data_IF_147451090681
#
_entry.id   IF_147451090681
#
_cell.length_a   1.000
_cell.length_b   1.000
_cell.length_c   1.000
_cell.angle_alpha   90.00
_cell.angle_beta   90.00
_cell.angle_gamma   90.00
#
_symmetry.space_group_name_H-M   'P 1'
#
loop_
_entity.id
_entity.type
_entity.pdbx_description
1 polymer ?
#
# COMPACT_ATOMS: atom_id res chain seq x y z
N UNK A 1 12.84 14.60 -2.79
CA UNK A 1 11.08 13.85 -2.31
C UNK A 1 11.31 12.37 -1.49
N UNK A 2 10.47 12.55 -1.01
CA UNK A 2 9.57 11.00 -0.56
C UNK A 2 9.58 10.48 -1.10
N UNK A 3 9.26 9.37 -0.37
CA UNK A 3 9.10 7.77 -1.31
C UNK A 3 7.99 7.94 -0.81
N UNK A 4 6.90 7.11 -1.63
CA UNK A 4 5.34 7.05 -1.33
C UNK A 4 5.07 5.61 -1.43
N UNK A 5 4.95 4.56 -0.29
CA UNK A 5 4.36 3.06 -1.38
C UNK A 5 3.13 2.67 -0.41
N UNK A 6 2.29 2.16 -1.52
CA UNK A 6 1.15 1.64 -1.30
C UNK A 6 1.26 0.07 -1.07
N UNK A 7 0.65 -0.79 0.34
CA UNK A 7 0.42 -2.05 0.16
C UNK A 7 -0.82 -2.10 0.07
N UNK A 8 -1.81 -3.23 -1.41
CA UNK A 8 -3.04 -3.02 -1.33
C UNK A 8 -3.43 -5.03 -1.73
N UNK A 9 -4.72 -4.82 -1.94
CA UNK A 9 -5.13 -6.32 -2.66
C UNK A 9 -6.43 -6.45 -2.84
N UNK A 10 -6.57 -7.67 -3.48
CA UNK A 10 -8.17 -7.67 -4.18
C UNK A 10 -9.08 -7.16 -2.87
N UNK A 11 -10.30 -6.61 -3.86
CA UNK A 11 -11.70 -6.40 -2.95
C UNK A 11 -11.16 -5.64 -2.50
N UNK A 12 -10.40 -4.36 -2.07
CA UNK A 12 -10.34 -3.69 -0.84
C UNK A 12 -10.84 -2.15 -1.53
N UNK A 13 -11.77 -2.03 -0.94
CA UNK A 13 -12.27 -0.66 -1.22
C UNK A 13 -12.06 0.81 -0.86
N UNK A 14 -11.04 -0.01 0.59
CA UNK A 14 -9.94 1.25 1.38
C UNK A 14 -9.11 1.43 0.37
N UNK A 15 -8.22 0.70 0.27
CA UNK A 15 -7.52 0.71 -1.24
C UNK A 15 -7.96 1.62 -2.39
N UNK A 16 -8.59 1.26 -3.02
CA UNK A 16 -8.97 2.21 -4.11
C UNK A 16 -9.32 3.72 -3.89
N UNK A 17 -9.88 3.82 -2.52
CA UNK A 17 -10.36 5.08 -1.78
C UNK A 17 -8.76 5.58 -1.52
N UNK A 18 -7.95 4.81 -1.25
CA UNK A 18 -6.51 5.77 -0.61
C UNK A 18 -5.70 6.11 -1.76
N UNK A 19 -5.87 5.01 -3.17
CA UNK A 19 -5.06 5.63 -4.07
C UNK A 19 -5.97 6.37 -5.05
N UNK A 20 -7.11 6.62 -4.63
CA UNK A 20 -7.81 7.85 -5.91
C UNK A 20 -7.44 8.99 -4.91
N UNK A 21 -7.52 9.28 -3.80
CA UNK A 21 -6.56 10.74 -2.91
C UNK A 21 -5.51 10.86 -3.23
N UNK A 22 -4.53 9.94 -3.27
CA UNK A 22 -3.28 10.22 -3.59
C UNK A 22 -3.22 10.64 -5.24
N UNK A 23 -3.95 9.75 -5.84
CA UNK A 23 -3.77 10.59 -7.50
C UNK A 23 -4.09 12.01 -7.47
N UNK A 24 -5.51 12.16 -6.83
CA UNK A 24 -6.05 13.55 -6.31
C UNK A 24 -4.70 14.58 -5.98
N UNK A 25 -3.95 14.42 -4.85
CA UNK A 25 -3.41 14.97 -4.60
C UNK A 25 -1.92 15.45 -5.69
N UNK A 26 -2.07 14.13 -6.66
CA UNK A 26 -0.58 13.83 -7.65
C UNK A 26 0.29 13.59 -6.95
N UNK A 27 0.23 13.17 -6.12
CA UNK A 27 1.19 12.23 -5.30
C UNK A 27 2.04 10.94 -5.93
N UNK A 28 2.91 10.64 -6.67
CA UNK A 28 3.22 9.81 -7.14
C UNK A 28 3.73 8.77 -6.06
N UNK A 29 3.44 7.48 -6.04
CA UNK A 29 3.18 6.34 -5.63
C UNK A 29 3.72 4.73 -6.26
N UNK A 30 4.28 3.94 -5.35
CA UNK A 30 4.78 2.68 -6.28
C UNK A 30 3.59 1.58 -5.09
N UNK A 31 3.16 0.87 -6.06
CA UNK A 31 1.73 0.24 -5.88
C UNK A 31 2.60 -1.77 -5.45
N UNK A 32 2.26 -2.20 -4.45
CA UNK A 32 2.56 -3.31 -4.42
C UNK A 32 1.48 -4.36 -4.00
N UNK A 33 0.66 -5.17 -4.47
CA UNK A 33 -0.82 -6.11 -4.80
C UNK A 33 -0.17 -7.20 -3.86
N UNK A 34 -0.60 -7.58 -2.69
CA UNK A 34 0.33 -8.33 -1.45
C UNK A 34 -0.22 -9.60 -2.19
N UNK A 35 -1.56 -9.71 -2.97
CA UNK A 35 -2.47 -11.33 -3.13
C UNK A 35 -1.47 -11.50 -4.15
N UNK A 36 -0.88 -10.58 -5.07
CA UNK A 36 -0.03 -10.63 -6.77
C UNK A 36 1.33 -11.34 -6.02
N UNK A 37 1.67 -10.98 -5.07
CA UNK A 37 3.10 -10.86 -4.66
C UNK A 37 3.26 -11.47 -3.46
N UNK A 38 3.17 -12.52 -2.96
CA UNK A 38 2.96 -13.34 -1.42
C UNK A 38 4.18 -12.13 -0.46
N UNK A 39 5.42 -12.60 -1.28
CA UNK A 39 6.85 -11.63 -0.72
C UNK A 39 6.29 -10.30 0.16
N UNK A 40 5.85 -9.38 -1.03
CA UNK A 40 5.22 -8.13 -0.17
C UNK A 40 4.08 -8.19 0.91
N UNK A 41 3.67 -8.73 0.74
CA UNK A 41 2.58 -9.46 2.14
C UNK A 41 3.68 -9.86 3.66
N UNK A 42 4.94 -10.20 3.33
CA UNK A 42 5.74 -10.71 4.47
C UNK A 42 6.24 -8.89 4.86
N UNK A 43 6.57 -8.76 3.45
CA UNK A 43 7.96 -7.36 3.85
C UNK A 43 6.45 -6.27 4.63
N UNK A 44 5.16 -6.12 4.01
CA UNK A 44 4.28 -5.19 4.79
C UNK A 44 4.11 -5.22 6.44
N UNK A 45 4.25 -7.00 6.89
CA UNK A 45 4.34 -7.31 8.42
C UNK A 45 5.09 -7.02 9.00
N UNK A 46 6.87 -7.20 8.41
CA UNK A 46 7.99 -6.82 8.66
C UNK A 46 7.85 -5.64 8.98
N UNK A 47 7.31 -4.25 8.44
CA UNK A 47 7.26 -2.82 8.68
C UNK A 47 6.33 -2.72 9.76
N UNK A 48 5.25 -3.56 9.66
CA UNK A 48 3.73 -2.64 10.67
C UNK A 48 3.82 -4.14 11.65
N UNK A 49 5.18 -4.33 11.87
CA UNK A 49 4.91 -5.27 12.91
C UNK A 49 3.83 -6.46 13.17
N UNK A 50 3.64 -7.11 12.08
CA UNK A 50 2.45 -8.15 12.07
C UNK A 50 1.07 -7.62 11.31
N UNK A 51 0.86 -6.53 10.77
CA UNK A 51 -0.55 -6.02 10.26
C UNK A 51 -0.76 -6.69 9.27
N UNK A 52 -2.06 -7.45 9.49
CA UNK A 52 -2.46 -7.84 8.47
C UNK A 52 -3.64 -6.46 7.39
N UNK A 53 -3.74 -5.64 7.77
CA UNK A 53 -4.92 -4.95 7.38
C UNK A 53 -4.43 -4.09 5.92
N UNK A 54 -5.10 -3.84 4.98
CA UNK A 54 -4.64 -2.96 3.87
C UNK A 54 -5.56 -1.84 3.49
N UNK A 55 -6.01 -0.82 3.26
CA UNK A 55 -4.34 -0.35 2.95
C UNK A 55 -3.16 -0.31 3.89
N UNK A 56 -1.74 -0.19 3.41
CA UNK A 56 -0.79 0.22 3.87
C UNK A 56 0.10 1.11 3.60
N UNK A 57 0.14 2.39 3.74
CA UNK A 57 0.91 3.45 3.01
C UNK A 57 2.30 3.87 3.78
N UNK A 58 3.28 3.87 3.46
CA UNK A 58 4.25 4.58 3.91
C UNK A 58 4.96 5.46 2.98
N UNK A 59 5.70 6.94 3.76
CA UNK A 59 6.39 7.73 3.24
C UNK A 59 7.27 7.85 3.79
N UNK A 60 8.53 8.58 2.51
CA UNK A 60 10.09 8.38 3.20
C UNK A 60 10.99 7.40 3.34
#
# INVERSE_FOLDING_TARGET
MQKVVIYTGPMCNYCSAAKHLLNKKEVNYIEFDIAVDPSKMQEMQEKTKGARTIPQIFIG
#
